data_IF_347195818095
#
_entry.id   IF_347195818095
#
_cell.length_a   1.000
_cell.length_b   1.000
_cell.length_c   1.000
_cell.angle_alpha   90.00
_cell.angle_beta   90.00
_cell.angle_gamma   90.00
#
_symmetry.space_group_name_H-M   'P 1'
#
loop_
_entity.id
_entity.type
_entity.pdbx_description
1 polymer ?
#
# COMPACT_ATOMS: atom_id res chain seq x y z
N UNK A 1 6.45 7.33 -0.32
CA UNK A 1 6.72 6.20 -1.41
C UNK A 1 8.08 6.36 -2.32
N UNK A 2 8.54 7.30 -2.54
CA UNK A 2 9.90 7.30 -3.21
C UNK A 2 10.87 6.51 -3.04
N UNK A 3 10.87 6.51 -1.50
CA UNK A 3 12.35 5.47 -0.61
C UNK A 3 11.82 3.85 -0.89
N UNK A 4 10.50 4.04 -0.82
CA UNK A 4 9.93 2.05 -0.82
C UNK A 4 10.30 1.58 -1.99
N UNK A 5 9.79 2.55 -3.51
CA UNK A 5 10.26 2.54 -4.46
C UNK A 5 11.78 2.14 -4.36
N UNK A 6 12.46 2.97 -4.20
CA UNK A 6 14.16 2.39 -4.56
C UNK A 6 14.21 1.42 -4.01
N UNK A 7 14.42 1.39 -2.82
CA UNK A 7 14.43 -0.27 -2.06
C UNK A 7 13.79 -1.46 -1.86
N UNK A 8 13.08 -1.46 -2.86
CA UNK A 8 12.06 -2.89 -2.83
C UNK A 8 11.56 -3.25 -4.04
N UNK A 9 10.90 -2.05 -5.06
CA UNK A 9 10.83 -2.19 -6.68
C UNK A 9 12.10 -2.19 -7.23
N UNK A 10 12.60 -1.40 -7.28
CA UNK A 10 14.30 -0.80 -8.59
C UNK A 10 15.42 -2.38 -7.96
N UNK A 11 14.83 -3.16 -6.97
CA UNK A 11 15.54 -4.24 -6.91
C UNK A 11 15.02 -5.14 -7.19
N UNK A 12 13.91 -5.39 -7.15
CA UNK A 12 12.66 -6.30 -7.66
C UNK A 12 12.64 -7.51 -6.18
N UNK A 13 12.36 -7.13 -4.93
CA UNK A 13 12.31 -7.74 -3.81
C UNK A 13 10.71 -7.65 -3.85
N UNK A 14 9.69 -6.59 -4.67
CA UNK A 14 8.60 -6.63 -4.07
C UNK A 14 8.07 -5.93 -5.64
N UNK A 15 7.09 -6.90 -6.50
CA UNK A 15 6.23 -6.16 -7.30
C UNK A 15 5.53 -5.28 -7.51
N UNK A 16 5.82 -4.25 -8.29
CA UNK A 16 5.01 -2.71 -8.90
C UNK A 16 3.98 -2.42 -8.91
N UNK A 17 2.92 -3.40 -8.41
CA UNK A 17 1.72 -3.87 -8.31
C UNK A 17 1.58 -2.99 -6.74
N UNK A 18 2.24 -3.47 -5.88
CA UNK A 18 2.15 -2.96 -4.48
C UNK A 18 2.90 -1.61 -4.07
N UNK A 19 3.57 -0.81 -4.71
CA UNK A 19 3.69 0.87 -4.97
C UNK A 19 2.46 1.44 -5.59
N UNK A 20 1.69 0.67 -5.92
CA UNK A 20 0.60 1.67 -6.72
C UNK A 20 -0.71 1.06 -5.48
N UNK A 21 -0.58 0.24 -4.97
CA UNK A 21 -1.54 0.06 -3.82
C UNK A 21 -0.93 0.88 -3.02
N UNK A 22 -0.13 1.17 -2.02
CA UNK A 22 0.49 2.02 -1.28
C UNK A 22 0.44 3.53 -1.39
N UNK A 23 0.37 3.47 -2.91
CA UNK A 23 0.32 4.76 -3.09
C UNK A 23 -1.15 5.40 -2.84
N UNK A 24 -2.31 4.50 -3.97
CA UNK A 24 -3.66 4.73 -3.57
C UNK A 24 -4.05 4.81 -2.60
N UNK A 25 -3.78 3.82 -1.21
CA UNK A 25 -3.86 4.05 -0.13
C UNK A 25 -3.53 5.18 0.56
N UNK A 26 -2.49 5.78 0.60
CA UNK A 26 -2.13 7.04 1.04
C UNK A 26 -2.46 7.88 0.36
N UNK A 27 -2.98 8.38 -0.58
CA UNK A 27 -3.37 9.55 -1.04
C UNK A 27 -5.16 9.52 -0.76
N UNK A 28 -5.68 8.25 -0.90
CA UNK A 28 -6.97 8.55 -0.19
C UNK A 28 -7.23 8.81 1.09
N UNK A 29 -6.13 8.49 2.09
CA UNK A 29 -5.88 8.72 3.78
C UNK A 29 -5.62 9.93 3.59
N UNK A 30 -4.92 10.75 2.72
CA UNK A 30 -4.76 12.06 2.80
C UNK A 30 -5.90 12.94 2.54
N UNK A 31 -6.50 12.93 1.59
CA UNK A 31 -7.89 13.16 1.06
C UNK A 31 -8.85 13.24 2.40
N UNK A 32 -8.68 11.96 2.84
CA UNK A 32 -9.52 11.88 4.01
C UNK A 32 -10.10 12.70 5.26
N UNK A 33 -7.81 12.86 5.44
CA UNK A 33 -7.80 13.50 6.83
C UNK A 33 -7.24 15.14 6.70
N UNK A 34 -7.24 15.42 5.16
CA UNK A 34 -6.77 16.70 5.08
C UNK A 34 -7.72 17.47 3.77
N UNK A 35 -8.45 16.76 3.24
CA UNK A 35 -9.54 17.42 2.53
C UNK A 35 -10.45 17.90 2.61
N UNK A 36 -11.15 19.29 2.21
CA UNK A 36 -12.25 20.07 3.36
C UNK A 36 -13.83 19.11 2.97
N UNK A 37 -13.46 19.06 1.82
CA UNK A 37 -15.17 17.94 1.69
C UNK A 37 -13.92 16.82 1.12
N UNK A 38 -13.89 15.36 1.73
CA UNK A 38 -13.75 14.23 1.17
C UNK A 38 -15.06 13.30 0.77
N UNK A 39 -14.69 13.09 -0.51
CA UNK A 39 -15.68 12.11 -0.95
C UNK A 39 -15.22 10.51 -0.93
N UNK A 40 -15.24 9.87 0.03
CA UNK A 40 -15.05 8.55 -0.39
C UNK A 40 -16.44 7.55 0.22
N UNK A 41 -17.08 6.70 -0.83
CA UNK A 41 -17.95 6.16 -0.22
C UNK A 41 -17.26 4.97 0.32
N UNK A 42 -18.36 4.23 0.90
CA UNK A 42 -18.50 2.81 1.52
C UNK A 42 -18.15 1.68 0.51
N UNK A 43 -18.21 2.07 -0.58
CA UNK A 43 -17.70 1.02 -1.81
C UNK A 43 -16.10 0.89 -1.85
N UNK A 44 -15.89 2.53 -1.93
CA UNK A 44 -14.30 2.87 -2.36
C UNK A 44 -13.51 2.22 -0.66
N UNK A 45 -14.10 2.93 0.31
CA UNK A 45 -13.64 2.53 1.55
C UNK A 45 -13.17 1.09 1.36
N UNK A 46 -14.47 -0.13 1.02
CA UNK A 46 -14.51 -1.43 1.44
C UNK A 46 -13.09 -1.51 0.14
N UNK A 47 -12.93 -1.29 -0.75
CA UNK A 47 -11.76 -1.71 -1.88
C UNK A 47 -10.28 -1.07 -1.28
N UNK A 48 -10.53 0.04 -0.78
CA UNK A 48 -9.06 0.46 -0.01
C UNK A 48 -8.62 -0.23 1.18
N UNK A 49 -9.61 -0.61 1.64
CA UNK A 49 -9.33 -1.70 3.14
C UNK A 49 -8.69 -3.17 2.36
N UNK A 50 -9.19 -3.84 1.36
CA UNK A 50 -8.79 -4.56 0.94
C UNK A 50 -7.54 -4.77 0.21
N UNK A 51 -6.97 -3.95 -0.24
CA UNK A 51 -5.84 -2.82 -0.85
C UNK A 51 -4.87 -3.17 0.35
N UNK A 52 -5.01 -2.19 1.55
CA UNK A 52 -4.17 -2.06 2.43
C UNK A 52 -4.23 -3.74 3.31
N UNK A 53 -4.95 -4.61 3.02
CA UNK A 53 -4.54 -6.00 3.61
C UNK A 53 -3.73 -6.56 2.75
N UNK A 54 -4.54 -6.38 1.24
CA UNK A 54 -3.04 -7.30 0.38
C UNK A 54 -1.47 -6.69 0.65
N UNK A 55 -1.74 -5.22 0.85
CA UNK A 55 -0.18 -4.61 0.70
C UNK A 55 0.19 -5.22 2.41
N UNK A 56 -0.19 -5.32 3.82
CA UNK A 56 0.16 -6.20 4.58
C UNK A 56 0.25 -7.41 4.53
N UNK A 57 -0.16 -8.22 3.51
CA UNK A 57 0.25 -9.76 3.48
C UNK A 57 1.01 -9.78 3.25
N UNK A 58 1.21 -9.26 2.12
CA UNK A 58 2.88 -9.19 1.06
C UNK A 58 3.84 -8.69 2.15
N UNK A 59 4.02 -7.98 2.64
CA UNK A 59 4.40 -7.37 3.58
C UNK A 59 5.15 -8.40 5.18
N UNK A 60 3.96 -8.64 5.17
CA UNK A 60 4.61 -10.01 6.49
C UNK A 60 5.69 -11.11 5.35
N UNK A 61 4.41 -11.75 4.63
CA UNK A 61 5.82 -12.72 3.66
C UNK A 61 7.07 -12.41 3.27
N UNK A 62 7.19 -11.03 2.80
CA UNK A 62 8.62 -10.63 2.83
C UNK A 62 9.65 -10.61 3.91
N UNK A 63 8.73 -10.69 5.45
CA UNK A 63 9.58 -11.24 6.25
C UNK A 63 9.73 -11.90 7.01
N UNK A 64 8.68 -12.78 6.45
CA UNK A 64 8.65 -14.82 7.08
C UNK A 64 9.59 -15.08 6.10
N UNK A 65 10.05 -14.80 4.63
CA UNK A 65 10.57 -15.18 4.23
C UNK A 65 12.42 -15.07 4.10
N UNK A 66 12.80 -14.09 4.77
CA UNK A 66 13.97 -13.56 5.43
C UNK A 66 14.57 -14.02 6.78
N UNK A 67 13.11 -15.00 7.73
CA UNK A 67 13.75 -15.74 8.69
C UNK A 67 14.20 -16.88 8.29
N UNK A 68 14.15 -17.50 7.46
CA UNK A 68 14.50 -18.90 6.59
C UNK A 68 16.22 -18.59 6.85
N UNK A 69 16.87 -17.59 6.87
CA UNK A 69 18.46 -17.82 6.47
C UNK A 69 19.06 -17.64 8.35
#
# INVERSE_FOLDING_TARGET
MIKFNELFIKTNLIDYQYSLIINEVFEARQNADYDFEAHISPKEAKELLVKAELFLTMTKQYFENQKEY
#
